data_IF_656636868421
#
_entry.id   IF_656636868421
#
_cell.length_a   1.000
_cell.length_b   1.000
_cell.length_c   1.000
_cell.angle_alpha   90.00
_cell.angle_beta   90.00
_cell.angle_gamma   90.00
#
_symmetry.space_group_name_H-M   'P 1'
#
loop_
_entity.id
_entity.type
_entity.pdbx_description
1 polymer ?
#
# COMPACT_ATOMS: atom_id res chain seq x y z
N UNK A 1 12.45 7.75 11.05
CA UNK A 1 11.92 9.29 10.81
C UNK A 1 10.41 8.74 11.05
N UNK A 2 9.52 9.61 11.22
CA UNK A 2 8.59 9.26 11.54
C UNK A 2 8.08 10.44 9.76
N UNK A 3 7.26 9.92 9.46
CA UNK A 3 6.80 10.75 7.66
C UNK A 3 5.31 9.39 7.33
N UNK A 4 4.54 9.85 8.08
CA UNK A 4 3.10 8.60 7.50
C UNK A 4 2.76 8.83 6.19
N UNK A 5 2.42 7.98 5.50
CA UNK A 5 2.28 7.82 3.93
C UNK A 5 1.10 6.81 3.80
N UNK A 6 -0.11 6.75 3.29
CA UNK A 6 -1.17 6.15 2.73
C UNK A 6 -1.00 5.06 1.58
N UNK A 7 -1.26 3.93 1.66
CA UNK A 7 -1.30 2.83 0.35
C UNK A 7 -2.45 3.06 0.25
N UNK A 8 -3.24 2.99 -1.08
CA UNK A 8 -4.67 3.08 -1.10
C UNK A 8 -4.66 1.89 -2.60
N UNK A 9 -5.11 0.65 -2.86
CA UNK A 9 -5.47 0.03 -4.11
C UNK A 9 -7.73 -0.05 -4.12
N UNK A 10 -8.20 0.20 -5.04
CA UNK A 10 -9.00 -0.53 -5.36
C UNK A 10 -9.34 -0.95 -6.80
N UNK A 11 -10.26 -1.88 -7.02
CA UNK A 11 -10.63 -2.80 -8.01
C UNK A 11 -11.07 -4.17 -7.64
N UNK A 12 -10.94 -4.76 -9.07
CA UNK A 12 -11.55 -6.47 -8.63
C UNK A 12 -10.19 -7.18 -8.92
N UNK A 13 -9.61 -7.88 -8.02
CA UNK A 13 -8.76 -9.20 -7.80
C UNK A 13 -9.39 -10.38 -8.07
N UNK A 14 -9.23 -11.12 -8.99
CA UNK A 14 -9.41 -12.74 -8.90
C UNK A 14 -11.42 -13.01 -9.02
N UNK A 15 -11.84 -11.56 -9.30
CA UNK A 15 -13.22 -11.80 -9.85
C UNK A 15 -13.67 -11.37 -7.86
N UNK A 16 -13.08 -10.90 -7.62
CA UNK A 16 -13.41 -9.94 -6.30
C UNK A 16 -13.20 -9.10 -6.34
N UNK A 17 -14.21 -8.20 -5.59
CA UNK A 17 -13.52 -6.34 -5.22
C UNK A 17 -12.93 -6.72 -3.79
N UNK A 18 -12.11 -5.91 -4.09
CA UNK A 18 -10.83 -5.82 -3.29
C UNK A 18 -10.78 -3.61 -2.88
N UNK A 19 -11.11 -3.45 -1.91
CA UNK A 19 -10.53 -2.17 -1.26
C UNK A 19 -9.39 -2.28 -0.49
N UNK A 20 -8.74 -1.04 -0.10
CA UNK A 20 -7.28 -1.74 0.60
C UNK A 20 -6.87 -0.33 0.54
N UNK A 21 -6.83 -0.15 2.05
CA UNK A 21 -6.08 0.74 2.32
C UNK A 21 -5.63 1.56 3.72
N UNK A 22 -4.13 1.13 4.01
CA UNK A 22 -3.44 1.46 4.97
C UNK A 22 -2.50 2.44 5.33
N UNK A 23 -2.64 3.07 6.48
CA UNK A 23 -1.19 4.00 6.76
C UNK A 23 0.13 3.38 7.13
N UNK A 24 0.86 3.63 6.69
CA UNK A 24 2.25 3.71 7.50
C UNK A 24 3.30 4.87 7.97
N UNK A 25 4.29 4.55 8.75
CA UNK A 25 4.90 5.46 9.55
C UNK A 25 5.99 6.11 8.55
N UNK A 26 6.43 5.54 8.23
CA UNK A 26 7.12 5.96 6.82
C UNK A 26 7.11 5.44 5.14
N UNK A 27 7.90 5.80 4.32
CA UNK A 27 7.90 5.22 2.98
C UNK A 27 8.98 4.05 3.24
N UNK A 28 9.93 3.72 3.70
CA UNK A 28 10.85 2.32 3.97
C UNK A 28 9.94 1.60 4.02
N UNK A 29 8.91 1.71 5.77
CA UNK A 29 7.82 1.33 6.15
C UNK A 29 6.87 0.46 5.08
N UNK A 30 6.36 1.24 4.34
CA UNK A 30 5.14 0.78 3.19
C UNK A 30 5.71 0.36 2.06
N UNK A 31 6.93 0.23 1.70
CA UNK A 31 7.49 -0.59 1.14
C UNK A 31 8.23 -1.50 1.04
N UNK A 32 8.43 -2.21 2.59
CA UNK A 32 8.64 -3.29 3.33
C UNK A 32 7.77 -4.03 3.24
N UNK A 33 6.53 -3.46 4.10
CA UNK A 33 5.15 -4.26 3.98
C UNK A 33 4.35 -4.68 2.58
N UNK A 34 4.78 -3.71 1.69
CA UNK A 34 4.39 -4.17 0.66
C UNK A 34 5.01 -4.75 -0.63
N UNK A 35 6.21 -5.80 -0.22
CA UNK A 35 6.83 -6.09 -1.26
C UNK A 35 7.67 -5.14 -2.47
N UNK A 36 7.57 -4.00 -2.27
CA UNK A 36 8.27 -2.90 -3.09
C UNK A 36 8.30 -2.83 -4.38
N UNK A 37 6.96 -3.38 -5.10
CA UNK A 37 6.51 -3.61 -6.62
C UNK A 37 5.05 -2.67 -6.87
N UNK A 38 4.57 -3.08 -5.27
CA UNK A 38 2.76 -2.69 -6.19
C UNK A 38 2.48 -1.41 -6.14
N UNK A 39 3.05 -0.83 -4.98
CA UNK A 39 3.39 1.03 -5.05
C UNK A 39 4.35 1.54 -5.78
N UNK A 40 5.24 1.13 -6.38
CA UNK A 40 6.61 1.36 -7.34
C UNK A 40 5.72 2.31 -8.39
N UNK A 41 5.32 3.22 -8.52
CA UNK A 41 4.88 4.77 -9.88
C UNK A 41 4.76 6.00 -8.69
#
# INVERSE_FOLDING_TARGET
MYDPVRAEAEGVWRARLVVFAQTYTNACVATSATGGNVFDF
#
